data_IF_308522112047
#
_entry.id   IF_308522112047
#
_cell.length_a   1.000
_cell.length_b   1.000
_cell.length_c   1.000
_cell.angle_alpha   90.00
_cell.angle_beta   90.00
_cell.angle_gamma   90.00
#
_symmetry.space_group_name_H-M   'P 1'
#
loop_
_entity.id
_entity.type
_entity.pdbx_description
1 polymer ?
#
# COMPACT_ATOMS: atom_id res chain seq x y z
N UNK A 1 -1.25 0.40 -32.67
CA UNK A 1 -0.94 0.07 -32.29
C UNK A 1 -0.80 0.64 -32.04
N UNK A 2 -1.31 0.18 -32.57
CA UNK A 2 -0.81 0.30 -32.17
C UNK A 2 -1.01 0.73 -31.53
N UNK A 3 -1.08 0.52 -32.25
CA UNK A 3 -1.02 0.78 -31.73
C UNK A 3 -0.72 1.14 -31.29
N UNK A 4 -1.48 1.32 -32.21
CA UNK A 4 -1.41 1.11 -31.51
C UNK A 4 -1.75 1.78 -31.35
N UNK A 5 -2.06 1.81 -31.73
CA UNK A 5 -1.76 1.88 -30.59
C UNK A 5 -1.75 2.61 -30.15
N UNK A 6 -2.55 2.07 -31.11
CA UNK A 6 -1.77 2.50 -30.00
C UNK A 6 -2.18 3.11 -29.54
N UNK A 7 -1.94 2.74 -29.93
CA UNK A 7 -1.98 3.42 -29.16
C UNK A 7 -3.19 3.58 -28.88
N UNK A 8 -4.08 3.48 -29.02
CA UNK A 8 -4.05 3.05 -27.62
C UNK A 8 -3.72 2.79 -27.38
N UNK A 9 -4.33 2.30 -27.98
CA UNK A 9 -4.20 1.82 -26.81
C UNK A 9 -3.43 2.29 -25.91
N UNK A 10 -2.77 2.97 -25.78
CA UNK A 10 -2.29 3.41 -24.49
C UNK A 10 -3.20 3.88 -23.52
N UNK A 11 -4.34 4.23 -24.10
CA UNK A 11 -5.17 4.56 -22.70
C UNK A 11 -5.06 3.81 -21.59
N UNK A 12 -5.61 2.34 -21.93
CA UNK A 12 -5.99 1.63 -20.95
C UNK A 12 -4.62 0.83 -20.65
N UNK A 13 -3.82 0.73 -21.34
CA UNK A 13 -2.71 0.32 -20.47
C UNK A 13 -2.27 1.18 -19.75
N UNK A 14 -2.35 2.42 -20.12
CA UNK A 14 -1.45 3.16 -18.51
C UNK A 14 -2.26 2.79 -17.31
N UNK A 15 -3.94 2.16 -17.21
CA UNK A 15 -4.12 1.60 -16.21
C UNK A 15 -3.23 0.43 -15.63
N UNK A 16 -2.13 -0.04 -16.30
CA UNK A 16 -1.36 -1.33 -15.65
C UNK A 16 -0.52 -0.91 -15.21
N UNK A 17 -0.35 0.20 -15.98
CA UNK A 17 1.37 0.62 -15.20
C UNK A 17 1.46 1.91 -14.64
N UNK A 18 0.15 2.41 -14.13
CA UNK A 18 0.37 3.52 -13.19
C UNK A 18 0.11 3.50 -11.78
N UNK A 19 0.13 2.00 -11.28
CA UNK A 19 -0.13 1.90 -9.83
C UNK A 19 0.95 1.23 -10.06
N UNK A 20 1.40 1.68 -8.42
CA UNK A 20 2.89 1.21 -7.82
C UNK A 20 3.01 0.31 -6.83
N UNK A 21 3.52 -0.94 -6.21
CA UNK A 21 3.23 -1.76 -5.73
C UNK A 21 4.00 -2.46 -5.03
N UNK A 22 4.88 -2.34 -4.06
CA UNK A 22 5.69 -3.17 -3.11
C UNK A 22 5.18 -4.50 -2.18
N UNK A 23 5.84 -5.76 -2.41
CA UNK A 23 5.60 -6.41 -1.13
C UNK A 23 6.61 -6.18 0.27
N UNK A 24 6.03 -6.42 1.52
CA UNK A 24 6.81 -6.13 2.58
C UNK A 24 6.46 -6.55 3.35
N UNK A 25 7.16 -7.55 4.56
CA UNK A 25 6.85 -8.34 5.51
C UNK A 25 6.90 -7.75 7.49
N UNK A 26 5.96 -7.58 7.21
CA UNK A 26 5.81 -7.59 8.57
C UNK A 26 6.43 -7.92 9.72
N UNK A 27 7.10 -7.09 10.78
CA UNK A 27 8.60 -8.35 11.47
C UNK A 27 8.26 -7.47 13.13
N UNK A 28 6.95 -6.57 13.35
CA UNK A 28 6.71 -5.95 14.97
C UNK A 28 6.28 -6.82 15.46
N UNK A 29 6.72 -6.63 16.55
CA UNK A 29 5.42 -7.68 17.44
C UNK A 29 3.99 -7.72 17.23
N UNK A 30 3.34 -6.66 17.32
CA UNK A 30 2.35 -6.59 17.56
C UNK A 30 1.66 -7.00 16.13
N UNK A 31 2.13 -6.59 14.96
CA UNK A 31 1.95 -6.32 13.16
C UNK A 31 0.92 -4.89 13.04
N UNK A 32 0.28 -5.13 12.59
CA UNK A 32 -0.68 -4.24 12.48
C UNK A 32 -1.77 -3.65 13.39
N UNK A 33 -1.41 -3.47 14.60
CA UNK A 33 -2.71 -3.82 15.40
C UNK A 33 -2.25 -2.54 16.04
N UNK A 34 -3.39 -1.82 17.00
CA UNK A 34 -2.64 -1.19 18.54
C UNK A 34 -2.24 0.42 17.90
N UNK A 35 -1.26 0.59 18.42
CA UNK A 35 -0.82 1.77 17.72
C UNK A 35 -0.07 1.67 16.49
N UNK A 36 0.70 0.72 16.24
CA UNK A 36 1.06 0.19 14.58
C UNK A 36 0.24 0.81 13.87
N UNK A 37 -0.80 0.57 13.63
CA UNK A 37 -1.99 0.56 12.89
C UNK A 37 -2.15 2.07 13.06
N UNK A 38 -2.61 2.33 14.09
CA UNK A 38 -2.99 3.95 13.72
C UNK A 38 -1.31 4.91 13.21
N UNK A 39 -0.28 4.05 13.32
CA UNK A 39 1.19 4.60 12.68
C UNK A 39 0.88 4.44 11.62
N UNK A 40 0.11 3.49 11.01
CA UNK A 40 0.45 2.92 9.73
C UNK A 40 -0.63 4.23 8.61
N UNK A 41 -1.88 4.46 9.61
CA UNK A 41 -2.84 5.02 8.94
C UNK A 41 -2.53 6.12 8.74
N UNK A 42 -1.54 7.09 10.04
CA UNK A 42 -1.52 8.18 9.83
C UNK A 42 -0.84 8.83 8.63
N UNK A 43 0.17 7.67 8.97
CA UNK A 43 1.09 8.34 7.36
C UNK A 43 0.66 7.71 6.18
N UNK A 44 -0.17 6.91 6.06
CA UNK A 44 -0.88 6.57 4.73
C UNK A 44 -1.71 7.88 4.25
N UNK A 45 -2.39 8.44 5.91
CA UNK A 45 -3.35 10.08 4.67
C UNK A 45 -2.46 11.00 4.79
N UNK A 46 -0.94 11.25 4.92
CA UNK A 46 0.14 12.12 4.64
C UNK A 46 -0.04 12.56 3.30
N UNK A 47 -0.19 11.40 2.17
CA UNK A 47 -0.04 11.43 0.66
C UNK A 47 -1.61 11.47 -0.29
N UNK A 48 -1.84 11.93 -1.44
CA UNK A 48 -3.03 12.27 -1.99
C UNK A 48 -3.45 10.57 -2.51
N UNK A 49 -2.24 10.16 -2.92
CA UNK A 49 -2.75 8.79 -3.46
C UNK A 49 -3.67 7.42 -2.76
N UNK A 50 -4.09 7.02 -3.28
CA UNK A 50 -5.66 5.64 -3.26
C UNK A 50 -4.20 4.64 -2.51
N UNK A 51 -4.44 4.01 -1.32
CA UNK A 51 -3.40 3.23 -1.32
C UNK A 51 -4.39 2.01 -0.73
N UNK A 52 -3.67 1.20 -0.97
CA UNK A 52 -4.56 -0.17 -0.80
C UNK A 52 -3.43 -1.39 -0.15
N UNK A 53 -3.28 -2.15 1.24
CA UNK A 53 -3.44 -3.25 1.83
C UNK A 53 -3.71 -4.07 0.80
N UNK A 54 -2.70 -4.91 0.42
CA UNK A 54 -3.20 -6.14 0.23
C UNK A 54 -2.29 -7.45 1.11
N UNK A 55 -3.29 -8.65 1.64
CA UNK A 55 -2.92 -9.72 2.42
C UNK A 55 -3.95 -10.80 1.77
N UNK A 56 -2.76 -11.67 0.87
CA UNK A 56 -3.64 -12.73 0.34
C UNK A 56 -4.38 -12.55 -0.52
N UNK A 57 -5.52 -12.74 -0.61
CA UNK A 57 -6.46 -12.32 -1.81
C UNK A 57 -7.78 -11.09 -1.14
N UNK A 58 -7.12 -10.83 -0.15
CA UNK A 58 -7.89 -9.38 0.57
C UNK A 58 -7.15 -8.08 0.48
N UNK A 59 -7.89 -6.65 0.10
CA UNK A 59 -7.61 -5.60 -0.09
C UNK A 59 -8.19 -4.66 0.79
N UNK A 60 -7.76 -4.03 1.01
CA UNK A 60 -8.28 -2.56 2.03
C UNK A 60 -7.64 -1.62 1.81
N UNK A 61 -8.38 -0.18 1.82
CA UNK A 61 -7.82 0.48 2.30
C UNK A 61 -7.01 1.56 3.52
N UNK A 62 -5.64 1.37 2.60
CA UNK A 62 -4.63 1.79 3.70
C UNK A 62 -4.84 2.76 5.05
N UNK A 63 -6.23 3.92 4.88
CA UNK A 63 -6.32 5.06 5.12
C UNK A 63 -7.53 4.64 5.93
N UNK A 64 -8.05 3.09 6.56
CA UNK A 64 -9.38 2.86 6.90
C UNK A 64 -8.96 2.38 8.13
N UNK A 65 -9.11 2.53 9.44
CA UNK A 65 -8.39 1.70 10.44
C UNK A 65 -9.35 0.26 10.27
N UNK A 66 -10.96 0.71 10.18
CA UNK A 66 -11.24 -1.11 10.72
C UNK A 66 -11.07 -1.87 8.93
N UNK A 67 -10.61 -1.61 8.05
CA UNK A 67 -9.85 -2.33 6.59
C UNK A 67 -8.56 -2.59 7.36
N UNK A 68 -7.91 -2.13 8.03
CA UNK A 68 -6.48 -2.54 8.19
C UNK A 68 -6.58 -3.38 9.42
N UNK A 69 -7.22 -3.12 10.55
CA UNK A 69 -8.01 -3.84 11.63
C UNK A 69 -8.37 -5.47 10.98
N UNK A 70 -9.13 -5.45 9.90
CA UNK A 70 -10.05 -6.72 10.14
C UNK A 70 -9.06 -7.88 8.81
N UNK A 71 -7.93 -7.19 8.39
CA UNK A 71 -6.97 -8.54 7.73
C UNK A 71 -5.99 -8.97 8.99
N UNK A 72 -6.37 -8.79 10.02
CA UNK A 72 -5.25 -9.54 11.02
C UNK A 72 -3.99 -9.91 10.67
N UNK A 73 -3.46 -8.52 10.07
CA UNK A 73 -1.80 -8.68 9.55
C UNK A 73 -1.17 -8.85 11.42
N UNK A 74 -0.03 -9.64 11.17
CA UNK A 74 0.70 -10.33 12.65
C UNK A 74 2.06 -10.20 12.18
N UNK A 75 3.18 -10.26 12.98
CA UNK A 75 4.19 -10.57 12.97
C UNK A 75 4.58 -11.57 11.68
N UNK A 76 5.48 -10.99 11.01
CA UNK A 76 5.91 -12.69 9.72
C UNK A 76 4.86 -12.55 8.55
N UNK A 77 3.72 -11.61 8.82
CA UNK A 77 2.94 -11.49 7.38
C UNK A 77 3.24 -10.53 6.42
N UNK A 78 3.25 -11.11 5.29
CA UNK A 78 4.17 -10.78 4.02
C UNK A 78 2.37 -9.62 3.30
N UNK A 79 2.79 -8.43 3.25
CA UNK A 79 1.55 -7.87 2.65
C UNK A 79 2.07 -6.80 1.03
N UNK A 80 1.35 -7.01 0.93
CA UNK A 80 1.28 -5.70 -0.63
C UNK A 80 0.74 -4.28 -0.70
N UNK A 81 1.65 -3.19 -0.86
CA UNK A 81 1.14 -2.28 -0.71
C UNK A 81 1.35 -1.49 -2.15
N UNK A 82 -0.04 -1.36 -2.45
CA UNK A 82 -0.57 -0.49 -4.03
C UNK A 82 -0.73 0.78 -3.46
N UNK A 83 -0.13 2.05 -4.50
CA UNK A 83 -0.60 2.70 -4.31
C UNK A 83 -0.79 3.36 -5.66
N UNK A 84 -1.89 4.46 -5.99
CA UNK A 84 -1.89 4.64 -7.36
C UNK A 84 -2.38 6.17 -6.86
N UNK A 85 -1.73 7.52 -7.94
CA UNK A 85 -1.95 8.60 -7.67
C UNK A 85 -0.47 9.30 -7.76
N UNK A 86 -0.40 10.80 -7.63
CA UNK A 86 0.41 11.73 -8.31
C UNK A 86 1.84 11.31 -7.19
N UNK A 87 1.56 10.64 -5.95
CA UNK A 87 2.52 10.69 -5.00
C UNK A 87 3.30 9.31 -4.22
N UNK A 88 2.32 7.99 -5.17
CA UNK A 88 2.56 6.93 -4.76
C UNK A 88 3.93 6.07 -4.89
N UNK A 89 4.95 6.69 -5.70
CA UNK A 89 6.50 6.06 -5.29
C UNK A 89 6.54 6.11 -3.54
N UNK A 90 6.31 7.73 -3.11
CA UNK A 90 6.75 7.81 -2.12
C UNK A 90 5.62 7.51 -1.10
N UNK A 91 4.75 7.18 -1.50
CA UNK A 91 3.72 6.77 0.08
C UNK A 91 4.31 5.44 0.28
N UNK A 92 4.47 4.56 -1.03
CA UNK A 92 4.78 3.52 -0.49
C UNK A 92 6.35 3.26 -0.08
N UNK A 93 6.80 4.23 -0.72
CA UNK A 93 8.20 3.74 -0.03
C UNK A 93 8.18 4.31 1.32
N UNK A 94 7.67 5.47 2.09
CA UNK A 94 7.14 6.09 3.28
C UNK A 94 6.23 4.51 4.56
N UNK A 95 5.43 4.18 4.17
CA UNK A 95 4.74 3.49 4.30
C UNK A 95 5.96 1.83 4.63
N UNK A 96 6.29 1.28 3.51
CA UNK A 96 7.97 0.49 3.45
C UNK A 96 8.72 0.76 4.92
N UNK A 97 9.28 1.85 4.88
CA UNK A 97 9.94 2.28 6.00
C UNK A 97 9.45 2.45 7.20
N UNK A 98 8.46 2.88 7.36
CA UNK A 98 7.50 2.87 8.61
C UNK A 98 7.64 1.53 9.61
N UNK A 99 7.14 0.37 8.41
CA UNK A 99 6.47 -1.22 8.71
C UNK A 99 8.22 -1.83 8.69
N UNK A 100 9.14 -1.29 8.42
CA UNK A 100 11.03 -2.21 8.32
C UNK A 100 11.57 -1.50 9.42
N UNK A 101 10.85 -0.27 9.92
CA UNK A 101 11.82 0.34 11.25
C UNK A 101 10.85 -0.24 12.60
N UNK A 102 9.93 -1.04 12.46
CA UNK A 102 8.87 -1.58 13.23
C UNK A 102 8.00 -0.71 13.97
N UNK A 103 8.00 0.72 13.03
CA UNK A 103 6.89 1.87 13.60
C UNK A 103 7.45 2.71 14.68
N UNK A 104 8.76 2.76 14.62
CA UNK A 104 9.14 3.95 15.25
C UNK A 104 9.86 5.32 14.57
N UNK A 105 9.99 6.08 14.64
CA UNK A 105 10.43 7.18 14.02
C UNK A 105 11.92 7.41 13.96
#
# INVERSE_FOLDING_TARGET
>A
DVLGSRGLGDVYKRQMQIMYSKEVQVTNQVGLYARPATFFIQKANEFKSTILVEKEERRVNAKSLLGILSLGITKGTTINLIADGPDEEEAVAALVELITSNFTD
#
